data_IF_719279066866
#
_entry.id   IF_719279066866
#
_cell.length_a   1.000
_cell.length_b   1.000
_cell.length_c   1.000
_cell.angle_alpha   90.00
_cell.angle_beta   90.00
_cell.angle_gamma   90.00
#
_symmetry.space_group_name_H-M   'P 1'
#
loop_
_entity.id
_entity.type
_entity.pdbx_description
1 polymer ?
#
# COMPACT_ATOMS: atom_id res chain seq x y z
N UNK A 1 4.72 12.65 12.55
CA UNK A 1 4.85 12.88 11.33
C UNK A 1 5.46 11.96 10.42
N UNK A 2 5.16 12.20 9.17
CA UNK A 2 6.20 11.53 8.27
C UNK A 2 7.68 11.82 8.15
N UNK A 3 8.59 11.03 7.92
CA UNK A 3 9.69 10.92 7.99
C UNK A 3 9.86 11.90 6.11
N UNK A 4 10.84 12.47 6.21
CA UNK A 4 11.25 12.80 5.03
C UNK A 4 11.81 11.71 3.93
N UNK A 5 11.47 11.72 3.04
CA UNK A 5 11.39 10.56 1.96
C UNK A 5 10.98 9.27 2.22
N UNK A 6 10.17 8.59 3.36
CA UNK A 6 9.34 7.54 3.17
C UNK A 6 8.50 7.22 2.01
N UNK A 7 7.91 7.88 1.40
CA UNK A 7 7.65 7.66 0.20
C UNK A 7 8.39 7.06 -0.95
N UNK A 8 9.55 7.94 -0.93
CA UNK A 8 10.68 7.47 -2.35
C UNK A 8 11.16 6.50 -2.06
N UNK A 9 11.34 6.40 -0.48
CA UNK A 9 12.15 4.79 0.09
C UNK A 9 11.21 3.93 -0.38
N UNK A 10 10.37 3.63 -0.03
CA UNK A 10 9.04 2.48 -0.35
C UNK A 10 8.72 2.66 -1.84
N UNK A 11 8.34 3.71 -2.56
CA UNK A 11 8.41 3.06 -4.00
C UNK A 11 9.54 2.66 -4.60
N UNK A 12 11.05 2.97 -4.43
CA UNK A 12 11.71 2.70 -5.32
C UNK A 12 12.17 1.10 -4.58
N UNK A 13 11.54 0.67 -3.49
CA UNK A 13 11.41 -0.64 -2.90
C UNK A 13 10.70 -1.64 -3.55
N UNK A 14 9.61 -1.13 -3.18
CA UNK A 14 8.52 -1.64 -4.46
C UNK A 14 9.27 -1.94 -5.76
N UNK A 15 9.89 -0.76 -6.37
CA UNK A 15 9.82 -1.16 -8.38
C UNK A 15 11.23 -2.05 -8.39
N UNK A 16 12.04 -2.07 -7.33
CA UNK A 16 13.10 -3.31 -7.50
C UNK A 16 12.34 -4.66 -6.47
N UNK A 17 11.65 -4.97 -5.89
CA UNK A 17 10.83 -6.30 -5.94
C UNK A 17 11.74 -6.22 -4.19
N UNK A 18 12.02 -5.49 -3.55
CA UNK A 18 12.87 -5.36 -2.10
C UNK A 18 11.55 -5.42 -1.04
N UNK A 19 11.21 -6.53 -0.97
CA UNK A 19 10.07 -6.88 0.08
C UNK A 19 10.77 -6.54 1.18
N UNK A 20 12.16 -7.00 1.55
CA UNK A 20 12.65 -6.24 2.87
C UNK A 20 12.58 -4.81 3.62
N UNK A 21 13.13 -4.29 2.48
CA UNK A 21 12.93 -3.07 2.86
C UNK A 21 11.24 -2.47 2.87
N UNK A 22 10.52 -2.78 1.96
CA UNK A 22 8.92 -2.50 2.15
C UNK A 22 8.79 -2.76 3.29
N UNK A 23 8.45 -3.80 4.16
CA UNK A 23 8.29 -4.34 5.29
C UNK A 23 8.91 -3.20 6.34
N UNK A 24 10.25 -3.08 6.50
CA UNK A 24 11.24 -2.48 7.01
C UNK A 24 10.71 -0.79 7.41
N UNK A 25 10.23 0.12 6.21
CA UNK A 25 9.87 1.12 6.22
C UNK A 25 8.23 1.29 6.58
N UNK A 26 7.57 0.04 6.68
CA UNK A 26 5.97 0.43 7.10
C UNK A 26 6.25 0.30 8.75
N UNK A 27 7.24 -0.15 9.16
CA UNK A 27 7.53 -0.99 10.36
C UNK A 27 7.99 -0.03 11.34
N UNK A 28 9.20 0.86 10.59
CA UNK A 28 9.34 2.19 11.09
C UNK A 28 8.67 3.46 11.22
N UNK A 29 7.55 3.65 10.58
CA UNK A 29 6.70 4.30 10.42
C UNK A 29 5.45 4.12 11.64
N UNK A 30 5.12 2.56 11.72
CA UNK A 30 4.06 2.18 12.61
C UNK A 30 5.45 2.34 14.10
N UNK A 31 6.40 2.43 14.33
CA UNK A 31 7.05 2.45 15.44
C UNK A 31 6.79 3.91 15.73
N UNK A 32 6.96 4.58 14.63
CA UNK A 32 7.23 5.95 15.17
C UNK A 32 5.70 6.92 15.50
N UNK A 33 4.84 5.80 15.45
CA UNK A 33 3.46 6.68 16.20
C UNK A 33 2.83 6.91 15.44
N UNK A 34 2.50 6.32 14.21
CA UNK A 34 1.81 6.84 12.76
C UNK A 34 0.37 6.06 13.35
N UNK A 35 -0.44 6.25 13.27
CA UNK A 35 -1.76 4.65 12.97
C UNK A 35 -2.06 4.19 12.21
N UNK A 36 -2.61 2.81 12.28
CA UNK A 36 -2.17 1.99 10.91
C UNK A 36 -3.31 2.54 9.81
N UNK A 37 -4.53 3.18 10.40
CA UNK A 37 -5.16 4.01 9.12
C UNK A 37 -4.28 5.16 8.85
N UNK A 38 -3.51 6.08 9.11
CA UNK A 38 -3.09 6.71 8.45
C UNK A 38 -1.97 6.26 7.34
N UNK A 39 -1.53 4.82 7.59
CA UNK A 39 -0.61 4.67 6.88
C UNK A 39 -1.36 3.95 5.62
N UNK A 40 -2.12 3.58 5.92
CA UNK A 40 -3.10 3.20 4.61
C UNK A 40 -3.22 4.46 3.78
N UNK A 41 -4.42 6.02 4.37
CA UNK A 41 -4.03 7.02 3.78
C UNK A 41 -2.79 8.16 3.29
N UNK A 42 -1.73 7.84 4.09
CA UNK A 42 -0.84 8.66 3.39
C UNK A 42 0.19 8.05 3.04
N UNK A 43 0.18 6.59 2.78
CA UNK A 43 1.26 5.85 2.33
C UNK A 43 1.08 5.01 1.37
N UNK A 44 -0.43 4.19 1.74
CA UNK A 44 -0.21 3.34 0.44
C UNK A 44 -1.04 3.89 -0.63
N UNK A 45 -2.21 4.93 0.12
CA UNK A 45 -2.62 5.47 -1.39
C UNK A 45 -1.98 6.17 -2.43
N UNK A 46 -1.21 7.01 -2.09
CA UNK A 46 -0.43 7.88 -2.94
C UNK A 46 0.45 7.09 -3.75
N UNK A 47 0.65 5.52 -3.09
CA UNK A 47 2.01 4.87 -3.96
C UNK A 47 1.18 4.27 -5.06
N UNK A 48 -0.08 3.78 -4.53
CA UNK A 48 -1.01 3.14 -5.55
C UNK A 48 -0.64 3.90 -6.57
N UNK A 49 -1.24 5.17 -6.59
CA UNK A 49 -1.60 6.44 -7.62
C UNK A 49 -0.50 6.68 -8.27
N UNK A 50 1.04 6.76 -7.57
CA UNK A 50 2.55 7.11 -7.96
C UNK A 50 2.63 5.71 -9.01
N UNK A 51 2.63 4.56 -8.74
CA UNK A 51 2.60 3.33 -9.59
C UNK A 51 2.21 2.91 -11.11
N UNK A 52 0.72 3.77 -10.87
CA UNK A 52 -0.26 3.52 -11.52
C UNK A 52 0.24 5.08 -12.91
N UNK A 53 0.63 6.21 -12.37
CA UNK A 53 1.49 7.17 -13.02
C UNK A 53 2.89 6.74 -13.95
N UNK A 54 3.61 6.35 -12.98
CA UNK A 54 4.37 5.76 -13.43
C UNK A 54 4.44 4.58 -14.81
N UNK A 55 3.51 4.13 -14.77
CA UNK A 55 3.02 3.27 -15.67
C UNK A 55 2.18 3.78 -16.98
N UNK A 56 1.73 4.84 -16.75
CA UNK A 56 0.67 5.64 -17.47
C UNK A 56 1.39 6.59 -18.28
N UNK A 57 2.76 7.08 -17.64
CA UNK A 57 3.96 7.50 -18.69
C UNK A 57 4.70 6.97 -19.23
N UNK A 58 5.23 5.67 -19.14
CA UNK A 58 6.06 4.56 -19.83
C UNK A 58 7.33 5.08 -18.78
N UNK A 59 7.07 5.22 -17.75
CA UNK A 59 8.34 4.93 -16.79
C UNK A 59 8.84 3.74 -16.35
N UNK A 60 7.92 3.37 -16.05
CA UNK A 60 7.51 1.80 -15.82
C UNK A 60 6.96 0.91 -16.66
N UNK A 61 7.74 -0.70 -16.44
CA UNK A 61 6.48 -1.84 -17.52
C UNK A 61 5.61 -2.64 -16.66
N UNK A 62 4.87 -2.85 -17.58
CA UNK A 62 3.90 -3.71 -16.96
C UNK A 62 4.23 -4.66 -16.26
N UNK A 63 5.50 -5.16 -16.04
CA UNK A 63 6.08 -6.84 -15.21
C UNK A 63 6.42 -5.68 -13.75
N UNK A 64 7.26 -4.52 -13.75
CA UNK A 64 7.55 -3.35 -12.57
C UNK A 64 6.12 -3.34 -11.95
N UNK A 65 5.21 -2.84 -12.75
CA UNK A 65 3.84 -2.47 -12.51
C UNK A 65 3.10 -3.09 -11.79
N UNK A 66 2.99 -4.25 -12.14
CA UNK A 66 2.56 -5.81 -11.49
C UNK A 66 3.45 -6.29 -10.18
N UNK A 67 4.33 -6.39 -9.93
CA UNK A 67 5.45 -6.47 -8.99
C UNK A 67 5.36 -5.93 -7.95
N UNK A 68 5.41 -3.95 -8.10
CA UNK A 68 5.40 -3.19 -7.44
C UNK A 68 3.72 -3.43 -6.45
N UNK A 69 2.72 -3.29 -7.18
CA UNK A 69 1.10 -3.61 -6.67
C UNK A 69 0.94 -5.00 -6.11
N UNK A 70 1.63 -6.35 -6.27
CA UNK A 70 1.40 -7.39 -5.69
C UNK A 70 2.35 -7.25 -3.71
N UNK A 71 3.61 -6.81 -3.99
CA UNK A 71 4.01 -6.35 -2.95
C UNK A 71 3.19 -5.52 -2.22
N UNK A 72 3.02 -4.24 -2.61
CA UNK A 72 2.18 -3.61 -2.03
C UNK A 72 0.66 -4.18 -1.73
N UNK A 73 0.14 -5.23 -2.01
CA UNK A 73 -1.01 -5.49 -1.56
C UNK A 73 -0.69 -6.58 -0.42
N UNK A 74 0.37 -7.45 -0.12
CA UNK A 74 1.00 -8.09 0.25
C UNK A 74 1.16 -7.21 1.69
N UNK A 75 1.70 -6.18 1.77
CA UNK A 75 1.58 -5.42 2.90
C UNK A 75 0.24 -4.77 3.23
N UNK A 76 -0.15 -4.64 2.56
CA UNK A 76 -1.60 -3.75 3.12
C UNK A 76 -2.38 -5.26 4.37
N UNK A 77 -1.77 -6.65 3.33
CA UNK A 77 -2.90 -7.71 4.02
C UNK A 77 -2.10 -7.67 5.51
N UNK A 78 -1.13 -7.29 5.76
CA UNK A 78 -0.06 -7.31 6.99
C UNK A 78 -0.91 -6.26 7.67
N UNK A 79 -1.06 -5.19 7.16
CA UNK A 79 -1.50 -3.49 8.05
C UNK A 79 -3.19 -3.84 8.10
N UNK A 80 -4.03 -4.85 7.62
CA UNK A 80 -5.00 -5.21 7.81
C UNK A 80 -5.43 -5.45 9.37
N UNK A 81 -4.65 -6.49 9.86
CA UNK A 81 -4.46 -7.03 11.24
C UNK A 81 -4.48 -5.79 12.01
N UNK A 82 -3.79 -4.63 12.06
CA UNK A 82 -3.29 -3.71 13.29
C UNK A 82 -4.41 -2.67 12.96
N UNK A 83 -5.52 -2.71 12.19
CA UNK A 83 -6.78 -1.68 12.20
C UNK A 83 -7.35 -1.78 13.37
N UNK A 84 -7.90 -0.77 14.17
CA UNK A 84 -8.13 -0.92 14.96
C UNK A 84 -9.75 -1.40 14.53
N UNK A 85 -10.02 -2.26 15.37
CA UNK A 85 -11.77 -3.47 15.39
C UNK A 85 -12.54 -2.42 16.45
N UNK A 86 -13.64 -2.46 16.14
CA UNK A 86 -15.25 -1.90 16.77
C UNK A 86 -15.58 -3.09 17.68
N UNK A 87 -16.43 -3.34 18.41
CA UNK A 87 -16.79 -4.19 18.68
C UNK A 87 -17.80 -5.29 17.58
N UNK A 88 -18.42 -6.04 17.58
CA UNK A 88 -19.06 -6.73 16.03
C UNK A 88 -20.51 -6.22 16.66
N UNK A 89 -21.15 -5.26 15.54
CA UNK A 89 -22.94 -5.19 15.30
C UNK A 89 -23.27 -6.67 14.63
N UNK A 90 -24.14 -7.15 15.23
CA UNK A 90 -24.83 -8.29 14.36
C UNK A 90 -25.46 -8.39 13.26
N UNK A 91 -24.89 -7.24 12.32
CA UNK A 91 -24.85 -6.79 11.23
C UNK A 91 -24.32 -7.28 9.69
N UNK A 92 -24.58 -8.16 8.67
CA UNK A 92 -23.34 -8.46 7.95
C UNK A 92 -24.04 -7.80 6.61
N UNK A 93 -21.72 -7.40 5.76
CA UNK A 93 -22.32 -6.66 5.12
C UNK A 93 -21.45 -7.15 4.07
N UNK A 94 -21.87 -7.09 2.58
CA UNK A 94 -20.95 -7.93 1.60
C UNK A 94 -19.96 -6.51 0.43
N UNK A 95 -19.51 -6.94 0.46
CA UNK A 95 -18.16 -5.89 -0.91
C UNK A 95 -17.63 -7.03 -1.55
N UNK A 96 -18.16 -6.67 -2.87
CA UNK A 96 -17.91 -7.02 -4.33
C UNK A 96 -17.40 -6.03 -5.34
N UNK A 97 -16.39 -6.38 -5.86
CA UNK A 97 -16.15 -5.60 -7.38
C UNK A 97 -16.66 -6.31 -8.59
N UNK A 98 -17.05 -5.38 -9.37
CA UNK A 98 -17.38 -6.03 -11.02
C UNK A 98 -16.88 -6.86 -10.87
N UNK A 99 -16.74 -7.94 -11.61
CA UNK A 99 -15.96 -8.61 -12.88
C UNK A 99 -15.10 -8.21 -14.16
N UNK A 100 -15.46 -6.52 -14.53
CA UNK A 100 -14.91 -6.36 -15.19
C UNK A 100 -14.86 -5.04 -15.05
N UNK A 101 -13.70 -4.17 -14.90
CA UNK A 101 -13.55 -2.83 -14.76
C UNK A 101 -13.38 -2.52 -16.60
N UNK A 102 -14.19 -1.02 -16.87
CA UNK A 102 -13.75 -0.86 -17.88
C UNK A 102 -13.06 0.35 -17.59
N UNK A 103 -12.35 0.61 -17.96
CA UNK A 103 -10.79 1.35 -17.70
C UNK A 103 -10.63 2.31 -19.15
#
# INVERSE_FOLDING_TARGET
MLKENVLERYLNSLLHGDRVTCREVIEETLKSGLPANNVYMDIVWPIMIEIDTLYRTDRIDSAQEALATRINRNIVDQLQNKLPRKPQKHKKVVVCSTSTEHG
#
